data_IF_158138910791
#
_entry.id   IF_158138910791
#
_cell.length_a   1.000
_cell.length_b   1.000
_cell.length_c   1.000
_cell.angle_alpha   90.00
_cell.angle_beta   90.00
_cell.angle_gamma   90.00
#
_symmetry.space_group_name_H-M   'P 1'
#
loop_
_entity.id
_entity.type
_entity.pdbx_description
1 polymer ?
#
# COMPACT_ATOMS: atom_id res chain seq x y z
N UNK A 1 -21.15 1.13 -15.43
CA UNK A 1 -21.76 0.92 -16.67
C UNK A 1 -22.56 0.24 -16.58
N UNK A 2 -23.76 0.06 -18.08
CA UNK A 2 -24.63 -0.77 -18.26
C UNK A 2 -24.62 -1.82 -18.26
N UNK A 3 -23.51 -2.26 -18.67
CA UNK A 3 -23.25 -4.20 -19.06
C UNK A 3 -21.78 -4.36 -17.85
N UNK A 4 -21.74 -3.68 -16.99
CA UNK A 4 -20.86 -4.07 -16.15
C UNK A 4 -21.01 -2.92 -14.63
N UNK A 5 -22.39 -3.58 -13.95
CA UNK A 5 -22.98 -2.30 -13.11
C UNK A 5 -21.66 -2.44 -11.85
N UNK A 6 -21.09 -3.46 -11.40
CA UNK A 6 -19.96 -3.70 -10.58
C UNK A 6 -18.85 -2.91 -10.80
N UNK A 7 -18.42 -2.20 -12.07
CA UNK A 7 -17.74 -0.97 -12.38
C UNK A 7 -17.73 0.03 -13.00
N UNK A 8 -16.69 0.86 -12.71
CA UNK A 8 -16.87 2.19 -12.92
C UNK A 8 -16.56 2.40 -14.75
N UNK A 9 -17.72 3.35 -14.94
CA UNK A 9 -17.32 3.79 -16.54
C UNK A 9 -16.09 4.20 -16.76
N UNK A 10 -15.13 3.30 -17.84
CA UNK A 10 -14.01 4.01 -18.34
C UNK A 10 -14.09 5.25 -19.11
N UNK A 11 -13.49 6.62 -18.37
CA UNK A 11 -13.47 7.75 -19.22
C UNK A 11 -12.41 7.76 -20.52
N UNK A 12 -12.39 6.78 -21.10
CA UNK A 12 -11.98 6.77 -22.32
C UNK A 12 -12.74 5.86 -23.54
N UNK A 13 -13.08 6.90 -24.82
CA UNK A 13 -13.41 5.56 -25.92
C UNK A 13 -12.37 4.49 -26.00
N UNK A 14 -13.19 3.52 -25.52
CA UNK A 14 -12.58 1.83 -25.78
C UNK A 14 -13.49 1.52 -26.98
N UNK A 15 -12.75 1.36 -28.13
CA UNK A 15 -13.24 0.81 -29.34
C UNK A 15 -12.44 -0.90 -29.95
N UNK A 16 -13.50 -1.51 -30.51
CA UNK A 16 -12.87 -2.56 -30.96
C UNK A 16 -11.28 -2.51 -31.54
N UNK A 17 -11.31 -1.38 -32.36
CA UNK A 17 -9.69 -1.25 -33.11
C UNK A 17 -8.93 -1.01 -31.77
N UNK A 18 -8.91 -0.35 -30.64
CA UNK A 18 -8.11 0.00 -29.95
C UNK A 18 -7.94 -0.77 -28.43
N UNK A 19 -9.17 -1.62 -28.28
CA UNK A 19 -9.23 -2.55 -26.95
C UNK A 19 -7.76 -3.28 -26.84
N UNK A 20 -7.01 -4.09 -27.60
CA UNK A 20 -5.77 -4.58 -27.08
C UNK A 20 -4.80 -3.97 -26.53
N UNK A 21 -4.91 -2.48 -27.46
CA UNK A 21 -3.83 -1.26 -26.59
C UNK A 21 -4.20 -0.82 -25.37
N UNK A 22 -5.55 -0.99 -25.17
CA UNK A 22 -6.05 -0.15 -23.83
C UNK A 22 -5.62 -1.44 -22.83
N UNK A 23 -5.85 -2.69 -23.11
CA UNK A 23 -5.51 -4.06 -22.33
C UNK A 23 -4.10 -4.14 -21.80
N UNK A 24 -3.31 -4.08 -23.08
CA UNK A 24 -1.37 -4.05 -22.68
C UNK A 24 -1.28 -3.31 -21.94
N UNK A 25 -1.76 -2.03 -22.02
CA UNK A 25 -1.34 -0.69 -20.94
C UNK A 25 -1.97 -0.70 -19.57
N UNK A 26 -3.45 -1.66 -19.75
CA UNK A 26 -3.72 -1.89 -18.19
C UNK A 26 -2.89 -3.35 -17.74
N UNK A 27 -2.10 -3.67 -18.61
CA UNK A 27 -1.26 -4.84 -17.82
C UNK A 27 -0.07 -4.18 -17.49
N UNK A 28 0.33 -3.06 -18.69
CA UNK A 28 1.89 -2.78 -18.23
C UNK A 28 1.49 -1.71 -16.99
N UNK A 29 0.51 -0.99 -16.85
CA UNK A 29 0.66 -0.02 -15.44
C UNK A 29 0.05 -1.40 -14.34
N UNK A 30 -0.57 -1.77 -14.14
CA UNK A 30 -0.33 -2.96 -13.02
C UNK A 30 0.39 -3.37 -12.81
N UNK A 31 1.43 -3.55 -13.96
CA UNK A 31 2.92 -4.59 -13.08
C UNK A 31 3.57 -3.63 -12.96
N UNK A 32 3.77 -1.99 -13.68
CA UNK A 32 4.40 -0.99 -12.90
C UNK A 32 3.28 -0.52 -12.91
N UNK A 33 3.25 0.05 -11.10
CA UNK A 33 2.27 1.25 -10.77
C UNK A 33 2.76 2.30 -10.97
N UNK A 34 3.88 2.81 -11.09
CA UNK A 34 4.39 4.46 -10.96
C UNK A 34 4.83 4.91 -12.51
N UNK A 35 4.65 3.62 -13.74
CA UNK A 35 5.13 4.50 -14.71
C UNK A 35 3.69 5.69 -15.19
N UNK A 36 4.07 6.22 -15.95
CA UNK A 36 3.14 7.34 -16.65
C UNK A 36 2.56 6.03 -17.70
N UNK A 37 1.24 5.95 -17.20
CA UNK A 37 0.36 5.44 -18.48
C UNK A 37 -1.35 5.68 -18.46
N UNK A 38 -1.63 6.81 -18.81
CA UNK A 38 -2.35 7.34 -18.42
C UNK A 38 -4.04 6.23 -19.46
N UNK A 39 -3.81 5.48 -20.34
CA UNK A 39 -4.66 4.61 -20.88
C UNK A 39 -4.39 3.30 -19.81
N UNK A 40 -3.92 3.08 -19.45
CA UNK A 40 -3.85 1.82 -18.49
C UNK A 40 -4.15 2.22 -17.10
N UNK A 41 -3.65 3.24 -16.88
CA UNK A 41 -4.57 4.09 -15.51
C UNK A 41 -6.07 4.11 -15.68
N UNK A 42 -6.72 4.76 -16.56
CA UNK A 42 -8.45 4.59 -17.36
C UNK A 42 -8.76 3.25 -17.19
N UNK A 43 -8.37 2.50 -17.72
CA UNK A 43 -8.50 0.67 -17.24
C UNK A 43 -8.80 0.70 -16.22
N UNK A 44 -7.47 1.25 -14.87
CA UNK A 44 -7.30 0.37 -13.66
C UNK A 44 -8.25 1.14 -13.27
N UNK A 45 -8.32 2.36 -12.72
CA UNK A 45 -9.58 2.98 -12.29
C UNK A 45 -11.04 2.84 -12.77
N UNK A 46 -11.38 2.08 -13.93
CA UNK A 46 -12.81 1.60 -14.27
C UNK A 46 -13.20 0.18 -13.52
N UNK A 47 -12.08 -0.26 -13.56
CA UNK A 47 -11.81 -1.64 -12.40
C UNK A 47 -12.24 -1.37 -11.71
N UNK A 48 -11.93 -0.64 -10.65
CA UNK A 48 -11.31 -0.31 -9.16
C UNK A 48 -10.64 -0.78 -8.68
N UNK A 49 -9.24 -0.95 -9.55
CA UNK A 49 -7.88 -1.24 -8.66
C UNK A 49 -6.83 -0.27 -9.09
N UNK A 50 -7.28 0.97 -9.22
CA UNK A 50 -6.49 1.99 -8.91
C UNK A 50 -7.32 3.16 -8.31
N UNK A 51 -6.42 3.30 -7.37
CA UNK A 51 -7.24 4.98 -6.25
C UNK A 51 -5.51 5.56 -6.01
N UNK A 52 -6.26 6.74 -5.69
CA UNK A 52 -4.55 7.84 -5.02
C UNK A 52 -3.53 7.67 -5.19
N UNK A 53 -3.08 7.42 -6.83
CA UNK A 53 -2.22 7.04 -7.48
C UNK A 53 -0.76 5.65 -7.09
N UNK A 54 -2.10 4.48 -6.39
CA UNK A 54 -1.67 3.39 -6.04
C UNK A 54 -2.58 2.15 -6.65
N UNK A 55 -1.92 1.16 -6.69
CA UNK A 55 -2.65 0.03 -7.20
C UNK A 55 -3.06 -0.17 -5.72
N UNK A 56 -4.75 -1.00 -5.91
CA UNK A 56 -5.40 -1.31 -4.70
C UNK A 56 -6.20 -2.41 -5.28
N UNK A 57 -6.71 -3.52 -4.93
CA UNK A 57 -7.60 -4.42 -5.02
C UNK A 57 -8.61 -4.70 -4.07
N UNK A 58 -8.46 -3.38 -3.00
CA UNK A 58 -10.08 -3.38 -1.59
C UNK A 58 -11.32 -3.32 -2.14
N UNK A 59 -11.55 -2.84 -3.15
CA UNK A 59 -12.61 -1.73 -3.71
C UNK A 59 -12.59 -2.74 -5.07
N UNK A 60 -12.13 -3.61 -5.34
CA UNK A 60 -12.73 -4.41 -7.01
C UNK A 60 -13.74 -5.42 -6.20
N UNK A 61 -14.47 -5.56 -6.54
CA UNK A 61 -15.87 -6.92 -6.13
C UNK A 61 -15.32 -8.01 -6.95
N UNK A 62 -14.95 -8.15 -8.02
CA UNK A 62 -14.22 -9.18 -8.80
C UNK A 62 -12.99 -9.93 -7.94
N UNK A 63 -12.28 -8.94 -8.00
CA UNK A 63 -10.96 -9.28 -6.82
C UNK A 63 -11.22 -9.85 -5.75
N UNK A 64 -12.03 -9.31 -4.93
CA UNK A 64 -12.83 -9.76 -3.56
C UNK A 64 -13.11 -10.87 -3.85
N UNK A 65 -14.32 -11.49 -4.46
CA UNK A 65 -14.70 -12.60 -5.24
C UNK A 65 -13.87 -13.56 -5.33
N UNK A 66 -12.46 -13.43 -5.91
CA UNK A 66 -11.56 -14.81 -6.02
C UNK A 66 -10.78 -15.10 -4.75
N UNK A 67 -10.69 -13.60 -4.14
CA UNK A 67 -9.86 -13.87 -2.64
C UNK A 67 -11.09 -14.79 -1.55
N UNK A 68 -12.24 -14.84 -1.88
CA UNK A 68 -13.31 -15.18 -0.88
C UNK A 68 -13.34 -16.91 -1.34
N UNK A 69 -13.66 -16.81 -2.61
CA UNK A 69 -13.45 -18.69 -3.01
C UNK A 69 -12.50 -19.35 -2.87
N UNK A 70 -11.36 -18.80 -2.93
CA UNK A 70 -9.66 -19.53 -2.26
C UNK A 70 -9.95 -19.60 -1.15
N UNK A 71 -10.75 -18.45 0.01
CA UNK A 71 -10.42 -18.88 1.27
C UNK A 71 -11.93 -20.09 1.82
N UNK A 72 -12.64 -19.96 0.97
CA UNK A 72 -13.84 -21.05 0.83
C UNK A 72 -12.92 -22.86 1.05
N UNK A 73 -12.39 -22.25 -0.19
CA UNK A 73 -11.44 -23.61 -0.46
C UNK A 73 -10.47 -24.17 0.64
N UNK A 74 -10.13 -23.41 1.12
CA UNK A 74 -8.99 -23.51 1.86
C UNK A 74 -7.67 -23.62 1.88
N UNK A 75 -6.63 -24.04 2.60
CA UNK A 75 -5.27 -23.67 2.51
C UNK A 75 -4.50 -24.48 1.47
N UNK A 76 -3.73 -24.12 0.43
CA UNK A 76 -3.31 -24.94 -0.07
C UNK A 76 -3.80 -25.12 -1.82
N UNK A 77 -5.47 -25.25 -1.53
CA UNK A 77 -6.53 -24.94 -2.88
C UNK A 77 -6.03 -23.95 -4.06
N UNK A 78 -6.74 -24.40 -5.37
CA UNK A 78 -6.85 -23.44 -5.89
C UNK A 78 -7.65 -23.12 -6.92
N UNK A 79 -8.10 -22.31 -7.51
CA UNK A 79 -8.92 -22.13 -8.74
C UNK A 79 -8.75 -22.74 -9.64
N UNK A 80 -9.49 -23.45 -10.19
CA UNK A 80 -8.96 -23.82 -12.01
C UNK A 80 -9.93 -22.67 -12.56
N UNK A 81 -8.96 -22.90 -14.12
CA UNK A 81 -9.91 -21.78 -14.86
C UNK A 81 -11.57 -21.59 -15.06
N UNK A 82 -11.59 -23.22 -14.95
CA UNK A 82 -13.11 -23.40 -15.38
C UNK A 82 -13.69 -22.71 -14.51
N UNK A 83 -13.50 -22.95 -13.11
CA UNK A 83 -14.32 -22.01 -12.09
C UNK A 83 -14.13 -20.36 -12.20
N UNK A 84 -13.79 -19.45 -12.97
CA UNK A 84 -13.65 -18.28 -12.83
C UNK A 84 -14.44 -17.98 -14.28
N UNK A 85 -13.82 -18.05 -15.17
CA UNK A 85 -14.60 -17.99 -16.72
C UNK A 85 -14.97 -19.38 -17.17
N UNK A 86 -15.82 -18.86 -18.37
CA UNK A 86 -16.58 -19.67 -19.34
C UNK A 86 -16.78 -19.07 -20.80
N UNK A 87 -16.64 -20.08 -21.34
CA UNK A 87 -16.83 -19.77 -22.93
C UNK A 87 -18.28 -19.72 -23.18
N UNK A 88 -19.05 -18.45 -23.63
CA UNK A 88 -20.12 -18.11 -23.96
C UNK A 88 -20.24 -17.72 -25.58
N UNK A 89 -21.17 -18.86 -26.26
CA UNK A 89 -21.34 -18.83 -27.19
C UNK A 89 -21.98 -17.21 -27.87
N UNK A 90 -21.52 -16.42 -28.71
CA UNK A 90 -21.81 -15.62 -29.44
C UNK A 90 -22.23 -15.56 -30.64
N UNK A 91 -23.34 -15.40 -31.37
CA UNK A 91 -23.69 -15.73 -33.00
C UNK A 91 -22.51 -16.33 -33.62
N UNK A 92 -21.49 -16.16 -33.98
CA UNK A 92 -20.92 -16.71 -34.35
C UNK A 92 -18.98 -17.19 -33.89
N UNK A 93 -18.83 -16.56 -32.56
CA UNK A 93 -17.41 -16.48 -31.23
C UNK A 93 -17.80 -16.95 -30.68
N UNK A 94 -17.00 -17.79 -29.83
CA UNK A 94 -17.00 -18.39 -28.38
C UNK A 94 -16.06 -17.40 -27.24
N UNK A 95 -16.92 -16.28 -26.94
CA UNK A 95 -16.71 -15.23 -26.25
C UNK A 95 -16.23 -15.50 -24.38
N UNK A 96 -15.15 -15.74 -23.91
CA UNK A 96 -14.86 -16.01 -22.84
C UNK A 96 -14.68 -15.25 -21.81
N UNK A 97 -15.96 -15.43 -20.66
CA UNK A 97 -16.80 -14.26 -19.41
C UNK A 97 -16.26 -15.04 -18.25
N UNK A 98 -16.33 -13.97 -17.27
CA UNK A 98 -16.28 -14.61 -15.87
C UNK A 98 -17.40 -15.16 -15.57
N UNK A 99 -17.89 -15.83 -14.57
CA UNK A 99 -19.05 -16.57 -14.37
C UNK A 99 -20.07 -15.60 -13.32
N UNK A 100 -19.64 -15.14 -12.55
CA UNK A 100 -19.96 -13.80 -11.97
C UNK A 100 -20.28 -12.67 -12.21
N UNK A 101 -19.47 -11.96 -12.75
CA UNK A 101 -19.31 -10.88 -13.06
C UNK A 101 -19.75 -10.32 -14.33
N UNK A 102 -19.57 -11.39 -15.55
CA UNK A 102 -19.52 -11.46 -16.91
C UNK A 102 -19.04 -10.29 -17.49
N UNK A 103 -17.58 -9.92 -16.66
CA UNK A 103 -16.59 -9.57 -17.82
C UNK A 103 -16.46 -10.38 -18.47
N UNK A 104 -15.40 -9.25 -19.59
CA UNK A 104 -14.62 -10.30 -20.84
C UNK A 104 -13.54 -10.61 -20.05
N UNK A 105 -12.81 -11.99 -20.49
CA UNK A 105 -11.49 -12.50 -20.03
C UNK A 105 -10.18 -11.61 -20.32
N UNK A 106 -9.91 -10.70 -20.98
CA UNK A 106 -8.85 -9.84 -20.96
C UNK A 106 -8.86 -8.73 -19.88
N UNK A 107 -10.47 -7.96 -19.88
CA UNK A 107 -10.65 -7.36 -18.47
C UNK A 107 -10.28 -8.23 -17.00
N UNK A 108 -10.86 -9.41 -16.97
CA UNK A 108 -10.68 -10.57 -16.11
C UNK A 108 -9.05 -10.79 -15.47
N UNK A 109 -8.45 -11.21 -16.89
CA UNK A 109 -6.76 -10.88 -16.85
C UNK A 109 -6.06 -9.44 -16.33
N UNK A 110 -6.46 -8.52 -16.61
CA UNK A 110 -5.97 -7.25 -16.43
C UNK A 110 -6.23 -7.57 -14.32
N UNK A 111 -7.20 -7.87 -14.00
CA UNK A 111 -7.54 -8.32 -12.77
C UNK A 111 -6.42 -8.90 -11.94
N UNK A 112 -6.33 -10.14 -12.12
CA UNK A 112 -5.24 -11.63 -12.06
C UNK A 112 -3.99 -10.51 -11.90
N UNK A 113 -4.14 -10.08 -12.88
CA UNK A 113 -2.28 -9.12 -12.97
C UNK A 113 -2.15 -8.16 -12.14
N UNK A 114 -2.84 -7.88 -11.94
CA UNK A 114 -3.03 -6.72 -10.26
C UNK A 114 -2.44 -7.10 -9.33
N UNK A 115 -3.80 -8.57 -9.22
CA UNK A 115 -3.95 -9.58 -8.00
C UNK A 115 -2.17 -9.79 -7.71
N UNK A 116 -1.91 -10.38 -8.84
CA UNK A 116 -0.27 -11.26 -8.85
C UNK A 116 0.41 -10.06 -8.17
N UNK A 117 0.54 -9.00 -9.17
CA UNK A 117 1.46 -7.79 -8.25
C UNK A 117 1.19 -7.41 -7.38
N UNK A 118 -0.02 -7.34 -7.01
CA UNK A 118 -0.31 -6.93 -5.28
C UNK A 118 0.36 -8.13 -4.28
N UNK A 119 0.45 -9.11 -5.17
CA UNK A 119 0.84 -10.57 -3.70
C UNK A 119 0.28 -11.63 -3.74
N UNK A 120 -1.39 -11.22 -3.64
CA UNK A 120 -2.76 -11.43 -3.28
C UNK A 120 -3.18 -13.44 -3.51
N UNK A 121 -2.24 -13.45 -5.19
CA UNK A 121 -2.25 -14.73 -5.83
C UNK A 121 -1.01 -14.78 -6.93
N UNK A 122 -1.23 -16.15 -6.97
CA UNK A 122 -0.41 -16.80 -8.07
C UNK A 122 -0.40 -17.42 -9.10
N UNK A 123 -0.53 -16.94 -10.00
CA UNK A 123 -1.42 -17.59 -11.68
C UNK A 123 -0.40 -18.46 -11.98
N UNK A 124 -0.68 -19.80 -12.52
CA UNK A 124 -0.13 -20.97 -13.59
C UNK A 124 -0.76 -20.56 -15.10
N UNK A 125 0.28 -20.14 -15.61
CA UNK A 125 0.33 -20.28 -17.26
C UNK A 125 -0.60 -21.68 -18.00
N UNK A 126 -0.51 -21.75 -19.30
CA UNK A 126 -0.92 -22.85 -20.03
C UNK A 126 0.01 -24.06 -20.52
N UNK A 127 1.80 -23.01 -20.34
CA UNK A 127 2.94 -23.38 -20.43
C UNK A 127 3.33 -24.14 -19.10
N UNK A 128 2.46 -24.13 -18.29
CA UNK A 128 2.89 -24.73 -17.02
C UNK A 128 3.61 -23.24 -15.80
N UNK A 129 4.36 -22.51 -16.50
CA UNK A 129 4.81 -21.44 -15.42
C UNK A 129 4.29 -20.83 -14.57
N UNK A 130 4.43 -20.87 -13.17
CA UNK A 130 3.92 -19.98 -12.14
C UNK A 130 4.82 -18.49 -12.10
N UNK A 131 3.44 -17.47 -11.83
CA UNK A 131 3.84 -15.90 -12.13
C UNK A 131 3.65 -15.79 -10.93
N UNK A 132 4.21 -15.01 -9.75
CA UNK A 132 3.90 -14.56 -8.74
C UNK A 132 4.57 -12.62 -8.53
N UNK A 133 4.38 -11.95 -7.46
CA UNK A 133 4.52 -10.98 -7.39
C UNK A 133 6.15 -10.43 -7.81
N UNK A 134 6.90 -11.71 -8.08
CA UNK A 134 8.43 -11.22 -8.37
C UNK A 134 9.08 -11.51 -9.57
N UNK A 135 8.14 -12.10 -10.16
CA UNK A 135 8.24 -12.01 -11.60
C UNK A 135 7.00 -11.99 -12.22
N UNK A 136 6.26 -10.87 -11.78
CA UNK A 136 5.02 -10.48 -12.43
C UNK A 136 5.20 -9.56 -14.02
N UNK A 137 6.38 -8.91 -14.09
CA UNK A 137 7.01 -8.09 -15.17
C UNK A 137 6.58 -9.24 -16.36
N UNK A 138 6.48 -11.01 -16.50
CA UNK A 138 6.42 -12.00 -17.62
C UNK A 138 4.98 -11.68 -18.15
N UNK A 139 4.02 -11.33 -16.98
CA UNK A 139 2.59 -11.35 -17.98
C UNK A 139 2.89 -9.88 -19.04
N UNK A 140 3.81 -9.33 -19.13
CA UNK A 140 3.53 -8.37 -19.62
C UNK A 140 3.88 -8.26 -21.43
N UNK A 141 4.57 -9.49 -21.24
CA UNK A 141 4.64 -10.32 -22.68
C UNK A 141 3.81 -11.31 -23.22
N UNK A 142 2.86 -11.69 -22.37
CA UNK A 142 2.25 -13.36 -22.58
C UNK A 142 1.46 -13.02 -23.79
N UNK A 143 1.08 -14.33 -24.58
CA UNK A 143 0.57 -14.51 -25.64
C UNK A 143 -1.24 -13.67 -25.11
N UNK A 144 -1.95 -13.06 -25.73
CA UNK A 144 -3.18 -12.81 -25.62
C UNK A 144 -4.24 -14.38 -25.82
N UNK A 145 -4.04 -15.55 -25.62
CA UNK A 145 -4.49 -16.72 -25.79
C UNK A 145 -4.58 -16.85 -24.02
N UNK A 146 -3.33 -16.84 -23.22
CA UNK A 146 -3.21 -17.06 -22.05
C UNK A 146 -4.58 -16.03 -21.26
N UNK A 147 -4.86 -14.84 -21.41
CA UNK A 147 -6.14 -13.94 -21.35
C UNK A 147 -7.12 -14.99 -20.64
N UNK A 148 -7.55 -16.58 -21.49
CA UNK A 148 -8.16 -16.91 -20.95
C UNK A 148 -8.03 -18.64 -21.11
N UNK A 149 -6.78 -18.82 -21.42
CA UNK A 149 -6.38 -20.15 -21.39
C UNK A 149 -5.17 -20.45 -20.22
N UNK A 150 -4.76 -19.68 -19.14
CA UNK A 150 -4.39 -19.93 -17.62
C UNK A 150 -4.90 -21.19 -17.24
N UNK A 151 -4.23 -21.92 -16.59
CA UNK A 151 -4.14 -22.95 -15.74
C UNK A 151 -5.40 -22.72 -14.40
N UNK A 152 -4.68 -22.12 -13.59
CA UNK A 152 -5.18 -21.94 -12.16
C UNK A 152 -4.89 -20.59 -11.81
N UNK A 153 -5.52 -20.08 -10.46
CA UNK A 153 -4.80 -19.37 -9.60
C UNK A 153 -4.84 -19.71 -8.16
N UNK A 154 -3.70 -19.50 -7.56
CA UNK A 154 -3.93 -20.37 -5.96
C UNK A 154 -3.46 -19.03 -5.25
N UNK A 155 -3.54 -18.93 -4.17
CA UNK A 155 -2.73 -18.00 -3.01
C UNK A 155 -1.15 -18.30 -2.61
N UNK A 156 -0.32 -17.06 -3.11
CA UNK A 156 0.94 -17.76 -2.47
C UNK A 156 1.30 -17.91 -1.51
N UNK A 157 2.41 -19.07 -1.77
CA UNK A 157 2.66 -20.02 -0.57
C UNK A 157 4.19 -19.31 -0.47
N UNK A 158 4.47 -18.07 -0.52
CA UNK A 158 6.12 -17.48 -0.57
C UNK A 158 5.88 -16.29 -0.08
N UNK A 159 7.44 -15.66 -0.45
CA UNK A 159 7.10 -13.89 0.84
C UNK A 159 6.19 -13.23 0.01
N UNK A 160 5.49 -12.51 0.23
CA UNK A 160 4.50 -11.38 -0.52
C UNK A 160 5.49 -9.71 -0.59
N UNK A 161 5.73 -10.43 -1.50
CA UNK A 161 7.15 -9.34 -1.91
C UNK A 161 6.83 -7.70 -2.36
N UNK A 162 5.01 -7.50 -2.35
CA UNK A 162 5.01 -6.16 -2.18
C UNK A 162 4.47 -5.61 -1.34
N UNK A 163 4.03 -6.70 -0.41
CA UNK A 163 3.84 -6.16 0.95
C UNK A 163 5.21 -5.92 2.06
N UNK A 164 6.13 -6.57 1.29
CA UNK A 164 7.73 -6.44 2.38
C UNK A 164 8.12 -4.92 1.47
N UNK A 165 8.00 -4.68 0.11
CA UNK A 165 8.35 -3.37 -0.59
C UNK A 165 7.63 -2.33 0.04
N UNK A 166 6.37 -2.48 0.57
CA UNK A 166 5.60 -1.72 1.19
C UNK A 166 6.27 -1.34 2.83
N UNK A 167 6.11 -2.13 3.36
CA UNK A 167 6.59 -2.58 4.52
C UNK A 167 7.92 -1.79 4.94
N UNK A 168 8.76 -2.09 3.92
CA UNK A 168 10.55 -1.74 4.03
C UNK A 168 10.69 -0.21 3.85
N UNK A 169 9.37 -0.23 2.65
CA UNK A 169 9.62 1.69 2.25
C UNK A 169 9.66 2.88 3.15
N UNK A 170 8.11 2.32 3.61
CA UNK A 170 7.36 3.21 4.25
C UNK A 170 7.77 3.21 6.21
N UNK A 171 8.28 2.33 6.38
CA UNK A 171 8.08 2.33 8.02
C UNK A 171 9.96 2.16 8.36
N UNK A 172 11.05 1.69 7.46
CA UNK A 172 12.50 1.16 7.37
C UNK A 172 13.15 2.00 6.54
N UNK A 173 12.27 3.12 5.33
CA UNK A 173 13.01 4.00 4.66
C UNK A 173 13.52 3.75 3.14
N UNK A 174 13.69 2.56 3.31
CA UNK A 174 14.47 1.69 1.95
C UNK A 174 13.74 0.78 1.75
N UNK A 175 13.50 0.75 0.43
CA UNK A 175 12.91 -0.63 -0.36
C UNK A 175 14.17 -1.89 0.14
N UNK A 176 13.92 -2.85 0.13
CA UNK A 176 14.34 -4.30 0.99
C UNK A 176 14.00 -5.64 -0.18
N UNK A 177 13.07 -5.23 -0.51
CA UNK A 177 12.03 -6.00 -1.21
C UNK A 177 12.96 -7.63 -2.21
N UNK A 178 13.73 -6.66 -3.04
CA UNK A 178 14.80 -7.35 -4.24
C UNK A 178 15.74 -7.63 -3.45
N UNK A 179 16.27 -7.71 -2.00
CA UNK A 179 17.39 -7.92 -1.37
C UNK A 179 17.29 -8.95 -0.11
N UNK A 180 16.40 -10.04 -0.44
CA UNK A 180 15.43 -10.79 0.63
C UNK A 180 16.13 -12.25 0.32
N UNK A 181 17.40 -12.58 -0.43
CA UNK A 181 18.47 -13.55 -0.94
C UNK A 181 19.60 -13.19 0.09
N UNK A 182 19.68 -11.83 0.52
CA UNK A 182 20.85 -12.04 1.21
C UNK A 182 20.74 -11.35 3.08
N UNK A 183 21.66 -11.89 3.67
CA UNK A 183 21.47 -12.47 5.13
C UNK A 183 21.48 -11.26 5.94
N UNK A 184 21.91 -10.46 5.62
CA UNK A 184 22.18 -8.88 5.61
C UNK A 184 20.92 -7.88 5.81
N UNK A 185 20.07 -8.22 4.75
CA UNK A 185 18.50 -7.84 4.54
C UNK A 185 18.01 -7.74 5.90
N UNK A 186 17.52 -8.92 6.16
CA UNK A 186 16.82 -9.40 7.99
C UNK A 186 17.65 -8.47 9.37
N UNK A 187 18.88 -8.74 9.08
CA UNK A 187 19.25 -7.30 10.44
C UNK A 187 19.10 -6.42 10.11
N UNK A 188 19.13 -5.57 8.74
CA UNK A 188 18.82 -4.47 8.31
C UNK A 188 17.32 -3.46 9.43
N UNK A 189 16.31 -5.27 8.52
CA UNK A 189 14.99 -4.61 8.86
C UNK A 189 14.96 -4.72 10.77
N UNK A 190 15.41 -5.89 10.90
CA UNK A 190 15.11 -6.26 12.14
C UNK A 190 16.23 -4.83 13.01
N UNK A 191 16.99 -4.34 12.97
CA UNK A 191 17.80 -3.96 14.24
C UNK A 191 17.20 -2.24 13.48
N UNK A 192 16.96 -1.63 12.50
CA UNK A 192 15.96 -0.85 12.19
C UNK A 192 14.93 -0.06 12.63
N UNK A 193 13.49 -1.49 12.87
CA UNK A 193 12.68 -2.03 13.28
C UNK A 193 12.77 -1.42 15.09
N UNK A 194 13.95 -2.15 15.63
CA UNK A 194 13.97 -1.67 17.13
C UNK A 194 14.70 -0.56 17.58
N UNK A 195 15.10 0.43 16.95
CA UNK A 195 15.66 1.46 16.73
C UNK A 195 14.62 2.19 16.60
N UNK A 196 13.27 2.38 15.92
CA UNK A 196 12.16 3.14 15.98
C UNK A 196 11.39 2.59 16.83
N UNK A 197 11.21 1.43 17.17
CA UNK A 197 10.59 1.42 18.64
C UNK A 197 11.13 1.69 19.49
N UNK A 198 12.04 2.09 19.99
CA UNK A 198 12.43 2.74 21.33
C UNK A 198 12.29 4.29 20.51
N UNK A 199 12.57 5.27 19.46
CA UNK A 199 12.27 6.20 19.09
C UNK A 199 10.63 6.67 19.19
N UNK A 200 10.10 5.44 19.21
CA UNK A 200 8.56 5.41 19.41
C UNK A 200 7.77 5.61 21.29
N UNK A 201 8.89 4.69 21.52
CA UNK A 201 8.41 4.57 23.33
C UNK A 201 9.05 5.90 24.03
N UNK A 202 10.44 6.44 23.43
CA UNK A 202 10.54 7.84 23.81
C UNK A 202 9.70 8.29 23.68
N UNK A 203 8.98 9.07 22.29
CA UNK A 203 7.75 9.92 22.20
C UNK A 203 6.77 9.86 22.89
N UNK A 204 6.19 8.72 23.10
CA UNK A 204 5.02 8.04 24.15
C UNK A 204 5.61 8.58 25.23
N UNK A 205 6.69 8.11 26.13
CA UNK A 205 7.07 8.48 27.43
C UNK A 205 7.41 9.94 28.00
N UNK A 206 8.25 10.67 26.94
CA UNK A 206 8.98 12.21 26.97
C UNK A 206 8.24 13.06 26.68
N UNK A 207 8.30 12.62 25.19
CA UNK A 207 7.93 13.89 24.32
C UNK A 207 6.21 13.76 24.57
N UNK A 208 5.44 13.18 24.68
CA UNK A 208 3.53 13.47 24.95
C UNK A 208 3.61 14.44 26.63
N UNK A 209 4.42 14.32 27.31
CA UNK A 209 4.06 15.02 28.81
C UNK A 209 4.26 16.26 27.89
N UNK A 210 5.60 16.72 27.50
CA UNK A 210 5.87 18.25 27.13
C UNK A 210 5.18 18.20 26.17
N UNK A 211 4.59 17.77 24.97
CA UNK A 211 3.25 18.61 24.44
C UNK A 211 2.32 18.74 25.09
N UNK A 212 1.80 18.46 26.13
CA UNK A 212 0.87 18.83 27.23
C UNK A 212 0.88 19.83 27.87
N UNK A 213 2.46 20.29 27.75
CA UNK A 213 2.61 21.41 29.11
C UNK A 213 3.14 22.76 28.34
N UNK A 214 3.60 22.48 26.94
CA UNK A 214 3.94 23.37 25.98
C UNK A 214 2.94 24.58 25.29
N UNK A 215 3.18 25.64 26.16
CA UNK A 215 2.34 26.71 25.65
C UNK A 215 3.58 27.79 24.89
N UNK A 216 2.72 28.92 24.33
CA UNK A 216 3.05 29.94 24.01
C UNK A 216 2.33 31.15 24.53
N UNK A 217 3.02 32.25 24.70
CA UNK A 217 2.11 33.08 25.69
C UNK A 217 0.81 33.19 26.20
N UNK A 218 0.98 32.07 27.21
CA UNK A 218 0.05 31.11 28.17
C UNK A 218 -0.90 30.19 27.62
N UNK A 219 -0.89 30.08 26.18
CA UNK A 219 -1.92 29.11 25.86
C UNK A 219 -1.41 27.90 24.91
N UNK A 220 -1.57 27.05 25.27
CA UNK A 220 -1.42 25.54 24.99
C UNK A 220 -1.09 25.45 23.40
N UNK A 221 -0.21 24.97 22.73
CA UNK A 221 0.57 25.29 21.27
C UNK A 221 -0.31 23.91 20.80
N UNK A 222 -0.73 22.48 21.67
CA UNK A 222 -0.99 21.17 21.12
C UNK A 222 -2.57 21.47 21.71
N UNK A 223 -3.92 20.90 20.97
CA UNK A 223 -5.05 20.44 21.32
C UNK A 223 -4.98 19.20 21.59
N UNK A 224 -6.10 18.97 22.97
CA UNK A 224 -6.27 17.81 23.79
C UNK A 224 -6.81 16.90 22.51
N UNK A 225 -7.67 16.92 21.60
CA UNK A 225 -7.70 16.23 20.63
C UNK A 225 -6.30 14.81 19.90
N UNK A 226 -5.72 16.37 19.17
CA UNK A 226 -4.34 15.58 18.81
C UNK A 226 -3.79 15.10 19.80
N UNK A 227 -3.59 15.28 21.39
CA UNK A 227 -2.68 14.71 22.46
C UNK A 227 -3.27 13.31 22.71
N UNK A 228 -5.15 13.05 22.79
CA UNK A 228 -6.03 12.03 23.04
C UNK A 228 -5.52 10.95 21.71
N UNK A 229 -5.61 11.50 20.73
CA UNK A 229 -5.50 10.69 19.44
C UNK A 229 -3.91 10.14 19.34
N UNK A 230 -2.94 10.67 19.89
CA UNK A 230 -1.70 10.22 19.76
C UNK A 230 -1.29 9.09 20.85
N UNK A 231 -2.22 9.41 21.86
CA UNK A 231 -1.83 8.33 22.93
C UNK A 231 -2.47 7.20 22.66
N UNK A 232 -3.60 7.03 21.60
CA UNK A 232 -4.07 5.86 21.31
C UNK A 232 -3.75 5.05 20.71
N UNK A 233 -2.84 5.52 19.23
CA UNK A 233 -2.31 5.01 18.54
C UNK A 233 -1.36 4.38 18.49
N UNK A 234 0.05 5.56 19.18
CA UNK A 234 1.34 5.38 19.06
C UNK A 234 1.89 3.91 19.79
N UNK A 235 0.61 3.09 20.79
CA UNK A 235 1.11 1.91 20.72
C UNK A 235 0.96 0.66 20.06
N UNK A 236 -0.02 0.85 18.96
CA UNK A 236 -0.20 0.61 18.03
C UNK A 236 1.51 0.26 16.85
N UNK A 237 1.35 1.47 16.68
CA UNK A 237 2.69 1.62 15.78
C UNK A 237 4.06 1.17 16.53
N UNK A 238 4.21 1.00 17.76
CA UNK A 238 5.40 0.90 18.41
C UNK A 238 5.06 -0.69 18.39
N UNK A 239 4.11 -1.66 18.88
CA UNK A 239 3.93 -2.78 18.85
C UNK A 239 4.12 -3.21 17.23
N UNK A 240 3.51 -2.67 16.68
CA UNK A 240 4.50 -3.28 15.05
C UNK A 240 6.04 -3.01 14.34
N UNK A 241 6.52 -2.42 15.12
CA UNK A 241 7.94 -2.30 15.13
C UNK A 241 8.38 -2.86 15.82
N UNK A 242 7.87 -3.40 16.94
CA UNK A 242 8.33 -4.77 17.80
C UNK A 242 8.40 -6.16 17.03
N UNK A 243 6.82 -6.22 16.45
CA UNK A 243 6.24 -7.17 15.37
C UNK A 243 8.10 -7.21 14.33
N UNK A 244 8.19 -6.63 13.51
CA UNK A 244 8.94 -5.75 12.88
C UNK A 244 10.33 -6.84 13.06
N UNK A 245 10.39 -6.43 13.79
CA UNK A 245 12.02 -6.76 14.50
C UNK A 245 12.26 -8.05 14.95
N UNK A 246 10.65 -8.88 15.33
CA UNK A 246 11.03 -10.23 14.72
C UNK A 246 11.88 -10.95 13.88
N UNK A 247 11.30 -10.19 12.61
CA UNK A 247 11.65 -10.53 11.62
C UNK A 247 13.17 -10.71 11.15
N UNK A 248 13.84 -11.95 11.58
CA UNK A 248 15.72 -12.06 11.59
C UNK A 248 15.92 -13.24 10.27
N UNK A 249 14.71 -13.74 9.28
CA UNK A 249 15.04 -14.30 8.37
C UNK A 249 14.23 -14.44 7.49
N UNK A 250 14.47 -15.32 6.46
CA UNK A 250 13.53 -15.35 5.19
C UNK A 250 12.38 -16.30 5.53
N UNK A 251 12.19 -17.13 6.33
CA UNK A 251 11.49 -17.74 6.46
C UNK A 251 10.22 -17.39 7.75
N UNK A 252 10.77 -16.32 8.74
CA UNK A 252 10.30 -15.78 9.93
C UNK A 252 9.19 -14.26 8.65
N UNK A 253 9.87 -13.81 7.95
CA UNK A 253 9.47 -12.67 6.99
C UNK A 253 8.17 -13.27 5.74
N UNK A 254 8.24 -14.57 5.51
CA UNK A 254 6.96 -15.11 4.66
C UNK A 254 5.66 -15.12 5.74
N UNK A 255 5.85 -15.39 6.85
CA UNK A 255 5.00 -14.82 7.94
C UNK A 255 4.10 -13.59 8.10
N UNK A 256 4.54 -12.32 7.42
CA UNK A 256 4.56 -11.11 7.44
C UNK A 256 3.33 -11.17 6.57
N UNK A 257 1.86 -11.24 7.58
CA UNK A 257 0.74 -11.27 6.89
C UNK A 257 0.33 -9.60 8.07
N UNK A 258 0.00 -8.59 7.08
CA UNK A 258 -0.52 -7.92 7.66
C UNK A 258 -1.71 -6.70 6.84
N UNK A 259 -3.32 -6.49 7.14
CA UNK A 259 -4.41 -6.28 6.15
C UNK A 259 -3.70 -4.61 6.00
N UNK A 260 -4.04 -4.43 4.47
CA UNK A 260 -3.44 -3.25 3.57
C UNK A 260 -3.87 -1.94 4.21
N UNK A 261 -5.42 -1.92 5.06
CA UNK A 261 -5.75 -0.77 5.92
C UNK A 261 -4.83 -0.54 7.30
N UNK A 262 -4.87 -1.50 7.95
CA UNK A 262 -3.83 -1.53 9.23
C UNK A 262 -2.30 -0.59 8.66
N UNK A 263 -1.91 -1.20 7.52
CA UNK A 263 -0.55 -0.76 7.50
C UNK A 263 -0.73 0.91 7.30
N UNK A 264 -1.98 1.44 6.06
CA UNK A 264 -2.06 2.56 5.66
C UNK A 264 -2.93 3.54 7.24
N UNK A 265 -3.35 3.00 8.46
CA UNK A 265 -3.14 3.59 9.09
C UNK A 265 -2.07 3.89 10.26
N UNK A 266 -1.25 2.87 10.07
CA UNK A 266 0.42 2.63 10.97
C UNK A 266 0.89 4.38 10.20
N UNK A 267 0.73 4.14 9.18
CA UNK A 267 1.84 5.07 7.88
C UNK A 267 1.18 6.75 8.09
N UNK A 268 -0.49 6.57 8.58
CA UNK A 268 -0.57 7.93 9.17
C UNK A 268 -0.13 8.27 10.77
N UNK A 269 -0.32 7.66 11.33
CA UNK A 269 0.91 7.41 12.66
C UNK A 269 1.81 8.00 12.89
N UNK A 270 2.32 7.30 11.72
CA UNK A 270 3.90 7.49 12.14
C UNK A 270 4.20 9.19 11.18
N UNK A 271 3.58 9.57 10.28
CA UNK A 271 3.43 10.51 9.57
C UNK A 271 2.84 11.68 10.86
N UNK A 272 1.87 11.38 11.50
CA UNK A 272 1.76 12.62 12.68
C UNK A 272 2.70 12.79 13.61
N UNK A 273 3.10 11.56 13.91
CA UNK A 273 3.78 11.60 14.45
C UNK A 273 5.36 12.14 13.73
N UNK A 274 6.06 12.24 13.05
CA UNK A 274 6.98 13.14 12.52
C UNK A 274 6.61 14.44 12.28
N UNK A 275 5.49 14.98 11.81
CA UNK A 275 5.21 15.99 11.93
C UNK A 275 4.45 17.13 13.10
N UNK A 276 4.16 16.04 14.18
CA UNK A 276 4.25 16.51 15.63
C UNK A 276 5.71 16.95 16.61
N UNK A 277 6.84 16.33 16.18
CA UNK A 277 8.12 16.12 16.04
C UNK A 277 8.68 17.21 15.82
N UNK A 278 8.07 17.56 14.37
CA UNK A 278 8.87 19.08 13.73
C UNK A 278 7.92 20.14 14.10
N UNK A 279 6.71 20.35 14.46
CA UNK A 279 6.31 21.51 14.96
C UNK A 279 6.92 21.87 16.44
N UNK A 280 7.14 20.55 17.56
CA UNK A 280 7.74 20.85 18.67
C UNK A 280 9.23 21.44 18.34
N UNK A 281 9.60 20.86 17.09
CA UNK A 281 11.09 21.67 16.99
C UNK A 281 10.75 23.23 17.02
N UNK A 282 10.11 23.31 16.04
CA UNK A 282 9.90 25.13 15.85
C UNK A 282 9.00 25.90 16.87
N UNK A 283 8.32 25.00 17.78
CA UNK A 283 7.77 25.73 18.99
C UNK A 283 8.86 26.21 20.40
N UNK A 284 9.66 25.36 20.29
CA UNK A 284 10.92 25.43 21.30
C UNK A 284 11.89 26.90 20.99
N UNK A 285 12.30 26.56 19.49
CA UNK A 285 12.68 28.04 18.87
C UNK A 285 12.57 29.08 18.91
N UNK A 286 11.13 29.05 19.06
CA UNK A 286 10.10 30.29 19.43
C UNK A 286 10.36 30.69 20.52
N UNK A 287 9.91 29.81 21.74
CA UNK A 287 9.94 30.05 23.17
C UNK A 287 11.50 30.33 23.46
N UNK A 288 12.32 30.15 23.11
CA UNK A 288 13.52 30.41 23.07
C UNK A 288 13.66 31.94 22.93
N UNK A 289 13.43 32.46 21.96
CA UNK A 289 13.14 33.80 21.08
C UNK A 289 12.87 34.47 22.19
N UNK A 290 11.60 34.26 22.66
CA UNK A 290 10.65 34.61 23.25
C UNK A 290 11.35 34.79 24.36
N UNK A 291 12.21 34.08 25.50
CA UNK A 291 12.46 34.33 26.43
C UNK A 291 14.36 35.43 26.34
N UNK A 292 14.63 34.96 25.56
CA UNK A 292 15.78 35.88 25.10
C UNK A 292 15.08 36.88 24.76
N UNK A 293 14.43 37.63 23.95
CA UNK A 293 13.69 38.92 24.24
C UNK A 293 13.04 39.74 25.36
N UNK A 294 12.79 38.94 26.27
CA UNK A 294 12.11 38.73 27.15
C UNK A 294 13.23 39.37 28.18
N UNK A 295 14.29 38.56 28.35
CA UNK A 295 15.39 39.09 29.18
C UNK A 295 16.46 39.91 28.62
N UNK A 296 16.23 40.36 26.95
CA UNK A 296 17.26 41.68 26.42
C UNK A 296 16.39 42.68 27.16
N UNK A 297 15.00 42.78 27.31
CA UNK A 297 14.19 43.98 27.97
C UNK A 297 14.46 44.32 29.10
N UNK A 298 14.67 43.58 29.91
CA UNK A 298 15.58 43.93 31.67
C UNK A 298 16.45 44.25 31.16
N UNK A 299 17.86 44.80 30.29
CA UNK A 299 18.43 45.70 30.15
C UNK A 299 18.61 46.32 29.20
N UNK A 300 17.37 47.16 28.78
CA UNK A 300 17.10 48.45 28.23
C UNK A 300 17.25 49.23 29.17
N UNK A 301 17.94 50.87 29.27
CA UNK A 301 17.53 51.51 30.29
C UNK A 301 16.24 52.13 30.01
N UNK A 302 16.06 52.66 31.31
CA UNK A 302 14.16 53.10 31.49
C UNK A 302 14.77 54.91 30.47
N UNK A 303 13.80 54.66 29.76
CA UNK A 303 14.22 56.02 28.93
C UNK A 303 14.37 55.95 27.33
N UNK A 304 14.82 54.63 26.80
CA UNK A 304 15.64 54.26 25.47
C UNK A 304 14.15 54.23 25.02
N UNK A 305 13.57 54.94 23.98
CA UNK A 305 12.39 54.66 23.01
C UNK A 305 12.73 53.64 21.73
N UNK A 306 12.58 52.09 21.94
CA UNK A 306 12.07 51.38 21.24
C UNK A 306 11.04 51.20 20.56
N UNK A 307 10.83 52.09 20.02
CA UNK A 307 8.81 51.99 19.12
C UNK A 307 9.17 50.65 18.58
N UNK A 308 8.29 49.91 18.97
CA UNK A 308 7.55 48.36 18.76
C UNK A 308 7.45 48.39 17.46
#
# INVERSE_FOLDING_TARGET
SPNYPAFTAVRSDITNSNRERFIRNAIAKAVKPDAANSEGEAVLLGLKLFSGGQLNADTCDFANSLIDKLEEKGEGMVLNRDEIIVAVADSNESIWRTLDFNIEADLEFVVLTAMVQLGLIEIKLSNGSVVNASNVDTLRNVDKSEYFMFSLIKKPQGINIPLVRRVTKSFIGQDLSNKLDFTDTFATISNKARELAAQVATFQGRMMNELAEITIAGEKVFGEELLHHLRLETPALKGFYDQLATYTSKAKIRNLQIPLDRIARLEEVQKLINDTKLRMGVVRKLSDLINYLTSAKQYVPAGSNLKT
#
